data_IF_135151190412
#
_entry.id   IF_135151190412
#
_cell.length_a   1.000
_cell.length_b   1.000
_cell.length_c   1.000
_cell.angle_alpha   90.00
_cell.angle_beta   90.00
_cell.angle_gamma   90.00
#
_symmetry.space_group_name_H-M   'P 1'
#
loop_
_entity.id
_entity.type
_entity.pdbx_description
1 polymer ?
#
# COMPACT_ATOMS: atom_id res chain seq x y z
N UNK A 1 8.71 16.85 5.02
CA UNK A 1 8.15 16.86 6.55
C UNK A 1 8.38 18.11 6.65
N UNK A 2 6.91 18.28 7.31
CA UNK A 2 6.43 19.54 8.14
C UNK A 2 7.15 19.85 9.38
N UNK A 3 7.96 21.28 9.47
CA UNK A 3 8.46 21.94 10.51
C UNK A 3 7.58 21.13 11.86
N UNK A 4 8.49 20.74 12.53
CA UNK A 4 7.86 20.90 14.19
C UNK A 4 7.53 21.86 14.90
N UNK A 5 7.91 23.10 15.00
CA UNK A 5 7.55 24.40 15.05
C UNK A 5 6.17 24.92 14.87
N UNK A 6 6.01 24.13 12.99
CA UNK A 6 4.28 24.79 12.69
C UNK A 6 3.24 24.02 13.76
N UNK A 7 2.20 24.03 14.11
CA UNK A 7 0.93 23.71 15.01
C UNK A 7 -0.26 23.46 14.14
N UNK A 8 -0.52 22.77 14.66
CA UNK A 8 -2.12 21.73 13.91
C UNK A 8 -2.92 22.86 13.97
N UNK A 9 -3.78 23.40 12.81
CA UNK A 9 -4.48 24.15 12.84
C UNK A 9 -6.13 23.78 13.68
N UNK A 10 -6.42 22.50 13.77
CA UNK A 10 -7.73 21.42 13.91
C UNK A 10 -7.61 20.41 15.51
N UNK A 11 -6.50 19.90 14.64
CA UNK A 11 -6.10 19.06 16.29
C UNK A 11 -5.08 19.42 17.32
N UNK A 12 -5.32 19.06 18.62
CA UNK A 12 -4.45 19.96 19.90
C UNK A 12 -3.49 19.49 19.84
N UNK A 13 -2.76 18.27 19.20
CA UNK A 13 -1.28 17.75 18.76
C UNK A 13 -1.37 17.01 17.91
N UNK A 14 0.07 16.41 17.48
CA UNK A 14 0.01 15.71 16.19
C UNK A 14 0.30 14.04 16.93
N UNK A 15 -0.93 13.60 17.67
CA UNK A 15 -1.01 12.56 18.08
C UNK A 15 -2.35 11.55 17.89
N UNK A 16 -2.51 10.43 17.93
CA UNK A 16 -3.56 9.47 17.72
C UNK A 16 -4.19 9.88 18.75
N UNK A 17 -3.97 10.45 20.09
CA UNK A 17 -5.34 10.43 20.65
C UNK A 17 -5.98 12.06 20.44
N UNK A 18 -5.27 12.83 20.00
CA UNK A 18 -5.72 13.95 19.28
C UNK A 18 -6.86 13.75 18.14
N UNK A 19 -6.59 12.89 17.43
CA UNK A 19 -7.33 12.41 16.51
C UNK A 19 -8.70 11.98 16.60
N UNK A 20 -8.44 10.85 17.56
CA UNK A 20 -9.61 10.17 18.40
C UNK A 20 -10.62 11.17 19.01
N UNK A 21 -9.84 12.12 19.73
CA UNK A 21 -10.66 12.88 20.66
C UNK A 21 -11.56 13.49 19.33
N UNK A 22 -10.59 14.37 18.31
CA UNK A 22 -11.58 15.15 17.17
C UNK A 22 -12.50 14.60 16.86
N UNK A 23 -12.60 13.08 16.28
CA UNK A 23 -13.43 11.74 15.84
C UNK A 23 -14.81 12.18 16.65
N UNK A 24 -14.39 11.92 18.23
CA UNK A 24 -15.38 11.58 19.19
C UNK A 24 -16.16 12.49 19.89
N UNK A 25 -15.41 14.52 19.40
CA UNK A 25 -16.09 15.14 19.67
C UNK A 25 -17.69 16.06 19.14
N UNK A 26 -17.94 14.85 18.24
CA UNK A 26 -19.00 15.15 17.55
C UNK A 26 -19.40 16.17 16.35
N UNK A 27 -17.84 17.03 16.26
CA UNK A 27 -17.58 17.74 15.10
C UNK A 27 -17.44 16.81 14.05
N UNK A 28 -16.94 15.94 13.77
CA UNK A 28 -16.54 14.88 12.40
C UNK A 28 -17.72 13.83 12.08
N UNK A 29 -18.34 14.90 11.00
CA UNK A 29 -19.63 13.53 10.56
C UNK A 29 -19.54 13.15 9.15
N UNK A 30 -18.10 12.91 8.56
CA UNK A 30 -17.54 11.94 7.58
C UNK A 30 -16.07 12.01 7.68
N UNK A 31 -15.66 10.53 7.66
CA UNK A 31 -14.49 10.28 7.10
C UNK A 31 -14.41 9.43 6.24
N UNK A 32 -13.38 9.61 5.53
CA UNK A 32 -12.67 9.44 4.27
C UNK A 32 -11.65 8.08 4.31
N UNK A 33 -11.58 6.78 4.71
CA UNK A 33 -10.63 6.10 4.70
C UNK A 33 -9.79 5.93 3.28
N UNK A 34 -8.59 6.72 3.29
CA UNK A 34 -7.50 5.80 2.26
C UNK A 34 -6.70 4.71 2.94
N UNK A 35 -6.95 3.59 1.85
CA UNK A 35 -5.67 2.53 2.29
C UNK A 35 -4.88 2.01 1.40
N UNK A 36 -4.24 1.13 1.28
CA UNK A 36 -3.87 0.13 0.25
C UNK A 36 -3.14 -1.15 0.61
N UNK A 37 -2.31 -1.99 -0.02
CA UNK A 37 -1.79 -3.42 0.76
C UNK A 37 -1.92 -3.83 1.94
N UNK A 38 -0.46 -2.41 2.27
CA UNK A 38 -0.33 -3.09 4.02
C UNK A 38 -1.37 -2.90 5.01
N UNK A 39 -2.77 -2.94 4.53
CA UNK A 39 -3.84 -3.38 5.43
C UNK A 39 -4.04 -4.40 5.82
N UNK A 40 -3.71 -5.68 4.69
CA UNK A 40 -3.78 -6.82 4.54
C UNK A 40 -2.39 -7.79 4.81
N UNK A 41 -1.39 -7.32 5.17
CA UNK A 41 -0.16 -7.93 4.81
C UNK A 41 -0.74 -9.00 5.88
N UNK A 42 -1.17 -8.60 7.46
CA UNK A 42 -1.36 -8.87 8.64
C UNK A 42 -1.97 -10.46 8.24
N UNK A 43 -3.10 -10.22 6.96
CA UNK A 43 -3.77 -11.57 6.70
C UNK A 43 -3.13 -12.60 6.10
N UNK A 44 -1.76 -12.63 5.97
CA UNK A 44 -0.77 -13.10 4.86
C UNK A 44 -0.57 -12.50 3.58
N UNK A 45 -1.49 -11.06 3.00
CA UNK A 45 -1.49 -11.18 1.33
C UNK A 45 0.01 -10.47 1.39
N UNK A 46 0.41 -10.68 0.79
CA UNK A 46 2.08 -9.18 0.78
C UNK A 46 1.67 -8.26 0.33
N UNK A 47 2.17 -7.09 0.63
CA UNK A 47 2.40 -6.33 -0.29
C UNK A 47 3.36 -5.62 -1.27
N UNK A 48 3.47 -4.68 -2.05
CA UNK A 48 4.13 -4.46 -3.45
C UNK A 48 5.69 -4.30 -3.32
N UNK A 49 6.09 -3.45 -2.21
CA UNK A 49 7.20 -2.87 -2.03
C UNK A 49 7.88 -3.28 -0.91
N UNK A 50 7.36 -3.90 -0.04
CA UNK A 50 8.34 -3.50 1.44
C UNK A 50 9.18 -4.86 1.50
N UNK A 51 10.60 -4.49 1.46
CA UNK A 51 12.15 -5.16 1.79
C UNK A 51 12.20 -6.44 1.90
N UNK A 52 12.81 -7.27 1.62
CA UNK A 52 12.21 -8.58 1.52
C UNK A 52 11.09 -9.59 1.43
N UNK A 53 9.93 -9.07 1.83
CA UNK A 53 8.83 -9.44 2.04
C UNK A 53 8.00 -9.41 0.60
N UNK A 54 7.98 -8.08 0.22
CA UNK A 54 7.09 -7.67 -0.33
C UNK A 54 7.49 -8.16 -2.41
N UNK A 55 5.98 -8.22 -3.37
CA UNK A 55 5.90 -8.70 -4.38
C UNK A 55 7.04 -8.38 -5.23
N UNK A 56 7.75 -7.33 -5.51
CA UNK A 56 8.62 -6.82 -6.07
C UNK A 56 10.09 -7.27 -5.94
N UNK A 57 9.94 -7.70 -4.75
CA UNK A 57 11.78 -8.21 -4.29
C UNK A 57 11.59 -9.83 -4.69
N UNK A 58 10.61 -10.44 -5.03
CA UNK A 58 10.21 -12.00 -5.67
C UNK A 58 10.29 -12.18 -7.23
N UNK A 59 10.19 -11.28 -7.54
CA UNK A 59 10.23 -10.88 -8.88
C UNK A 59 11.55 -10.59 -10.25
N UNK A 60 12.26 -10.78 -9.06
CA UNK A 60 13.79 -10.48 -10.24
C UNK A 60 13.92 -11.85 -10.54
N UNK A 61 13.63 -12.95 -10.20
CA UNK A 61 13.52 -14.27 -11.00
C UNK A 61 12.87 -13.69 -12.79
N UNK A 62 12.19 -13.37 -12.88
CA UNK A 62 11.47 -13.31 -14.02
C UNK A 62 11.86 -12.27 -15.55
N UNK A 63 13.34 -11.85 -15.19
CA UNK A 63 14.51 -10.68 -15.93
C UNK A 63 13.04 -9.70 -16.46
N UNK A 64 12.30 -8.69 -15.36
CA UNK A 64 11.65 -8.02 -16.39
C UNK A 64 12.69 -6.72 -16.38
N UNK A 65 12.48 -5.62 -17.56
CA UNK A 65 12.80 -4.61 -17.52
C UNK A 65 12.62 -3.47 -16.10
N UNK A 66 11.82 -3.44 -15.39
CA UNK A 66 11.53 -3.06 -14.46
C UNK A 66 10.48 -3.57 -13.58
N UNK A 67 10.38 -3.74 -12.32
CA UNK A 67 9.11 -4.76 -11.31
C UNK A 67 8.04 -4.06 -11.68
N UNK A 68 7.66 -2.95 -12.28
CA UNK A 68 5.90 -2.78 -11.97
C UNK A 68 5.60 -3.07 -13.40
N UNK A 69 6.86 -3.56 -14.27
CA UNK A 69 6.12 -4.31 -15.70
C UNK A 69 5.11 -5.42 -15.82
N UNK A 70 5.23 -6.22 -14.77
CA UNK A 70 4.26 -7.33 -14.59
C UNK A 70 2.64 -6.83 -14.59
N UNK A 71 2.09 -5.63 -14.09
CA UNK A 71 1.41 -4.99 -13.91
C UNK A 71 1.03 -3.93 -14.93
N UNK A 72 1.92 -3.65 -15.73
CA UNK A 72 2.39 -2.98 -17.44
C UNK A 72 1.11 -3.91 -18.37
N UNK A 73 -0.08 -2.50 -18.85
CA UNK A 73 -1.10 -3.20 -19.85
C UNK A 73 -0.64 -3.29 -20.84
N UNK A 74 0.32 -2.45 -21.52
CA UNK A 74 1.15 -2.74 -22.59
C UNK A 74 2.25 -4.14 -22.58
N UNK A 75 2.99 -4.02 -21.18
CA UNK A 75 3.76 -5.46 -21.31
C UNK A 75 2.70 -6.41 -21.33
N UNK A 76 1.86 -6.99 -20.63
CA UNK A 76 0.72 -8.29 -20.69
C UNK A 76 0.50 -8.27 -21.84
N UNK A 77 0.02 -7.52 -22.55
CA UNK A 77 -0.34 -7.71 -23.80
C UNK A 77 0.83 -7.94 -24.88
N UNK A 78 1.87 -7.71 -24.47
CA UNK A 78 3.09 -8.66 -25.41
C UNK A 78 3.69 -9.51 -24.96
N UNK A 79 3.69 -10.33 -23.75
CA UNK A 79 4.22 -11.10 -23.03
C UNK A 79 3.17 -11.27 -21.69
N UNK A 80 2.71 -12.43 -21.56
CA UNK A 80 1.69 -12.23 -20.26
C UNK A 80 2.07 -13.31 -19.24
N UNK A 81 3.05 -13.73 -19.87
CA UNK A 81 3.78 -15.27 -18.95
C UNK A 81 4.18 -14.92 -17.62
N UNK A 82 4.90 -13.62 -17.43
CA UNK A 82 5.27 -13.13 -16.05
C UNK A 82 4.04 -12.97 -15.22
N UNK A 83 2.83 -12.19 -15.79
CA UNK A 83 1.70 -12.00 -15.01
C UNK A 83 1.12 -13.41 -14.22
N UNK A 84 0.73 -14.41 -15.42
CA UNK A 84 0.54 -15.41 -14.88
C UNK A 84 0.87 -16.59 -13.74
N UNK A 85 2.46 -16.47 -14.45
CA UNK A 85 3.44 -16.66 -13.07
C UNK A 85 3.09 -16.63 -11.51
N UNK A 86 2.76 -15.09 -11.65
CA UNK A 86 2.84 -14.25 -10.65
C UNK A 86 1.34 -15.00 -9.63
N UNK A 87 0.56 -14.75 -11.05
CA UNK A 87 -0.93 -14.95 -10.25
C UNK A 87 -1.34 -16.14 -9.68
N UNK A 88 -0.16 -17.14 -10.41
CA UNK A 88 -0.59 -18.95 -9.43
C UNK A 88 0.05 -18.51 -8.52
N UNK A 89 0.96 -17.99 -7.93
CA UNK A 89 1.96 -17.90 -6.43
C UNK A 89 1.27 -16.49 -5.90
N UNK A 90 -0.09 -15.87 -6.28
CA UNK A 90 -0.42 -15.46 -5.51
C UNK A 90 -2.18 -15.86 -4.97
N UNK A 91 -2.25 -17.25 -5.55
CA UNK A 91 -3.67 -17.72 -5.61
C UNK A 91 -3.62 -18.75 -4.12
N UNK A 92 -4.40 -18.61 -3.49
CA UNK A 92 -4.73 -19.33 -2.20
C UNK A 92 -5.61 -20.51 -2.75
N UNK A 93 -3.99 -21.36 -2.52
CA UNK A 93 -4.12 -22.85 -3.42
C UNK A 93 -3.22 -23.84 -2.79
#
# INVERSE_FOLDING_TARGET
>A
MVDESVQPQLLTERSLEAVADYITSGQVKRICVMTGAGISTAAGIPDFRSPGTGLYANLKRLNLPHAEAVFDISYFRNNPDPFYVLAQELYPG
#
